data_IF_959976167604
#
_entry.id   IF_959976167604
#
_cell.length_a   1.000
_cell.length_b   1.000
_cell.length_c   1.000
_cell.angle_alpha   90.00
_cell.angle_beta   90.00
_cell.angle_gamma   90.00
#
_symmetry.space_group_name_H-M   'P 1'
#
loop_
_entity.id
_entity.type
_entity.pdbx_description
1 polymer ?
#
# COMPACT_ATOMS: atom_id res chain seq x y z
N UNK A 1 -3.99 -43.02 8.04
CA UNK A 1 -3.72 -42.58 6.50
C UNK A 1 -5.28 -42.62 6.27
N UNK A 2 -6.30 -41.54 6.39
CA UNK A 2 -7.13 -40.76 6.24
C UNK A 2 -7.30 -39.90 5.27
N UNK A 3 -7.92 -40.27 4.03
CA UNK A 3 -8.43 -39.77 2.87
C UNK A 3 -9.27 -38.59 3.19
N UNK A 4 -9.01 -37.67 2.93
CA UNK A 4 -9.86 -36.28 3.21
C UNK A 4 -9.71 -35.47 1.52
N UNK A 5 -10.99 -36.49 1.00
CA UNK A 5 -11.14 -35.70 -0.70
C UNK A 5 -11.82 -34.15 -0.45
N UNK A 6 -11.26 -33.68 -1.08
CA UNK A 6 -12.01 -31.88 -1.05
C UNK A 6 -13.03 -32.29 -1.48
N UNK A 7 -13.83 -31.26 -0.51
CA UNK A 7 -15.34 -30.56 -1.10
C UNK A 7 -15.59 -30.08 -2.05
N UNK A 8 -17.00 -30.90 -3.39
CA UNK A 8 -17.13 -31.14 -4.30
C UNK A 8 -17.52 -29.67 -4.85
N UNK A 9 -16.97 -28.59 -5.57
CA UNK A 9 -17.05 -27.39 -6.25
C UNK A 9 -18.49 -27.95 -6.69
N UNK A 10 -19.33 -27.00 -6.49
CA UNK A 10 -20.99 -26.35 -6.54
C UNK A 10 -20.39 -25.34 -7.78
N UNK A 11 -20.63 -25.92 -9.14
CA UNK A 11 -20.77 -25.10 -10.49
C UNK A 11 -21.52 -23.90 -10.49
N UNK A 12 -21.26 -22.80 -10.43
CA UNK A 12 -21.47 -21.35 -11.35
C UNK A 12 -19.94 -20.77 -11.62
N UNK A 13 -19.36 -20.78 -12.57
CA UNK A 13 -18.28 -20.38 -13.18
C UNK A 13 -18.76 -19.08 -13.57
N UNK A 14 -19.08 -18.40 -12.42
CA UNK A 14 -18.88 -17.06 -12.92
C UNK A 14 -17.16 -16.48 -13.34
N UNK A 15 -16.85 -16.37 -14.57
CA UNK A 15 -16.06 -16.01 -15.37
C UNK A 15 -15.49 -14.64 -14.31
N UNK A 16 -15.12 -14.21 -13.65
CA UNK A 16 -14.34 -12.86 -12.90
C UNK A 16 -13.43 -13.03 -13.59
N UNK A 17 -13.68 -11.98 -14.53
CA UNK A 17 -12.95 -10.86 -15.55
C UNK A 17 -11.47 -10.96 -14.90
N UNK A 18 -10.18 -10.61 -14.71
CA UNK A 18 -9.06 -10.41 -13.99
C UNK A 18 -9.09 -8.98 -14.23
N UNK A 19 -9.40 -8.26 -13.51
CA UNK A 19 -8.74 -6.92 -13.79
C UNK A 19 -7.63 -6.21 -14.43
N UNK A 20 -7.46 -5.48 -15.69
CA UNK A 20 -6.40 -5.18 -16.16
C UNK A 20 -5.50 -3.99 -15.30
N UNK A 21 -3.84 -4.44 -15.27
CA UNK A 21 -3.47 -3.25 -14.01
C UNK A 21 -2.10 -3.28 -15.54
N UNK A 22 -1.66 -1.53 -15.22
CA UNK A 22 -1.82 -0.96 -13.95
C UNK A 22 -3.66 -0.30 -14.26
N UNK A 23 -4.46 -0.23 -12.81
CA UNK A 23 -5.61 0.09 -12.42
C UNK A 23 -5.48 2.03 -12.08
N UNK A 24 -6.06 2.31 -12.99
CA UNK A 24 -6.72 4.06 -11.86
C UNK A 24 -7.69 3.43 -11.27
N UNK A 25 -7.10 3.91 -10.17
CA UNK A 25 -8.56 3.86 -9.05
C UNK A 25 -9.00 5.78 -8.51
N UNK A 26 -8.60 6.39 -8.95
CA UNK A 26 -9.33 8.24 -8.81
C UNK A 26 -8.63 8.56 -9.91
N UNK A 27 -9.12 9.64 -10.14
CA UNK A 27 -8.49 10.76 -11.25
C UNK A 27 -7.33 10.91 -11.34
N UNK A 28 -6.38 10.26 -11.88
CA UNK A 28 -4.97 10.63 -11.90
C UNK A 28 -4.26 9.74 -10.85
N UNK A 29 -4.75 8.76 -9.93
CA UNK A 29 -4.09 7.60 -9.31
C UNK A 29 -4.37 6.15 -9.73
N UNK A 30 -2.97 6.00 -9.88
CA UNK A 30 -3.00 4.52 -10.71
C UNK A 30 -2.17 3.32 -9.85
N UNK A 31 -3.21 2.15 -9.64
CA UNK A 31 -2.07 1.37 -8.80
C UNK A 31 -1.43 0.33 -9.61
N UNK A 32 -0.33 -0.12 -9.45
CA UNK A 32 0.57 -1.13 -10.14
C UNK A 32 1.37 -1.75 -8.90
N UNK A 33 1.47 -2.62 -9.98
CA UNK A 33 2.22 -4.00 -9.12
C UNK A 33 1.83 -5.27 -9.40
N UNK A 34 1.97 -6.15 -8.36
CA UNK A 34 1.68 -7.83 -9.35
C UNK A 34 1.64 -8.50 -7.58
N UNK A 35 0.59 -9.05 -8.04
CA UNK A 35 0.09 -10.26 -6.37
C UNK A 35 1.63 -10.95 -6.13
N UNK A 36 1.31 -11.08 -5.00
CA UNK A 36 2.26 -12.33 -4.29
C UNK A 36 1.40 -13.24 -3.43
N UNK A 37 1.33 -14.57 -3.84
CA UNK A 37 1.53 -15.38 -2.89
C UNK A 37 2.20 -16.05 -1.50
N UNK A 38 1.37 -15.81 -0.90
CA UNK A 38 1.89 -15.86 0.93
C UNK A 38 1.25 -17.34 1.52
N UNK A 39 2.35 -18.21 1.95
CA UNK A 39 1.68 -19.10 2.43
C UNK A 39 1.65 -18.95 4.15
N UNK A 40 0.44 -18.86 5.17
CA UNK A 40 0.11 -19.13 6.18
C UNK A 40 -0.54 -19.59 6.81
N UNK A 41 -0.42 -20.09 8.07
CA UNK A 41 -1.42 -21.61 8.09
C UNK A 41 -1.93 -22.32 7.31
N UNK A 42 -1.50 -23.10 6.52
CA UNK A 42 -1.88 -23.73 5.43
C UNK A 42 -2.43 -23.17 4.35
N UNK A 43 -2.59 -22.55 4.15
CA UNK A 43 -3.25 -21.28 2.83
C UNK A 43 -2.69 -20.32 2.22
N UNK A 44 -2.78 -20.54 1.37
CA UNK A 44 -2.31 -19.38 0.18
C UNK A 44 -2.84 -17.94 0.31
N UNK A 45 -2.37 -16.48 0.90
CA UNK A 45 -2.88 -15.74 0.83
C UNK A 45 -2.21 -15.13 -0.44
N UNK A 46 -3.39 -14.04 -0.69
CA UNK A 46 -2.30 -13.30 -1.57
C UNK A 46 -2.09 -11.48 -1.11
N UNK A 47 -0.96 -11.08 -1.51
CA UNK A 47 -0.68 -9.79 -0.58
C UNK A 47 -0.44 -9.12 -2.04
N UNK A 48 -0.54 -7.51 -2.11
CA UNK A 48 0.48 -6.98 -3.42
C UNK A 48 1.64 -6.12 -2.30
N UNK A 49 2.66 -6.19 -3.30
CA UNK A 49 3.78 -5.04 -2.86
C UNK A 49 3.50 -3.86 -3.79
N UNK A 50 2.29 -3.27 -3.18
CA UNK A 50 1.91 -2.19 -4.60
C UNK A 50 2.81 -1.08 -4.63
N UNK A 51 2.97 -0.20 -5.84
CA UNK A 51 3.13 1.52 -5.96
C UNK A 51 2.23 1.59 -6.28
N UNK A 52 2.08 3.41 -6.21
CA UNK A 52 1.42 3.90 -6.97
C UNK A 52 1.50 5.26 -7.64
N UNK A 53 1.11 5.54 -8.35
CA UNK A 53 1.47 6.58 -9.42
C UNK A 53 0.12 7.70 -9.48
N UNK A 54 0.44 8.49 -9.05
CA UNK A 54 -0.24 10.09 -8.95
C UNK A 54 0.73 11.12 -10.15
N UNK A 55 -0.66 11.38 -10.56
CA UNK A 55 -0.30 12.34 -12.20
C UNK A 55 -1.22 13.67 -12.07
N UNK A 56 -0.14 14.51 -11.88
CA UNK A 56 -0.98 16.26 -11.74
C UNK A 56 -0.83 16.14 -13.26
N UNK A 57 -0.75 17.77 -13.69
CA UNK A 57 -0.42 18.47 -15.27
C UNK A 57 1.18 18.75 -15.19
N UNK A 58 1.91 18.91 -14.18
CA UNK A 58 3.15 19.58 -14.63
C UNK A 58 4.03 18.44 -13.84
N UNK A 59 3.88 17.33 -12.88
CA UNK A 59 4.62 16.26 -12.85
C UNK A 59 3.82 14.86 -12.31
N UNK A 60 4.57 13.97 -12.43
CA UNK A 60 4.10 12.33 -11.74
C UNK A 60 5.03 11.96 -10.61
N UNK A 61 4.14 12.01 -9.48
CA UNK A 61 5.10 11.43 -8.24
C UNK A 61 4.51 9.54 -8.13
N UNK A 62 5.89 9.05 -7.87
CA UNK A 62 5.84 7.26 -7.36
C UNK A 62 5.30 7.09 -5.95
N UNK A 63 4.82 6.25 -5.49
CA UNK A 63 4.69 5.99 -4.40
C UNK A 63 5.47 4.48 -3.83
N UNK A 64 5.78 4.16 -2.99
CA UNK A 64 7.23 2.88 -3.10
C UNK A 64 7.23 2.43 -4.40
N UNK A 65 8.03 1.32 -4.37
CA UNK A 65 8.73 0.84 -5.42
C UNK A 65 8.23 -0.91 -5.44
N UNK A 66 7.56 -1.21 -4.95
CA UNK A 66 7.55 -3.07 -4.77
C UNK A 66 8.78 -3.65 -4.39
N UNK A 67 8.89 -4.68 -4.17
CA UNK A 67 9.40 -5.77 -4.12
C UNK A 67 10.73 -5.34 -5.53
N UNK A 68 12.08 -5.95 -4.86
CA UNK A 68 13.12 -6.16 -6.21
C UNK A 68 12.28 -6.90 -7.19
N UNK A 69 11.83 -8.18 -7.04
CA UNK A 69 11.57 -9.35 -7.96
C UNK A 69 9.89 -8.87 -8.61
N UNK A 70 9.32 -7.82 -8.34
CA UNK A 70 8.63 -7.15 -9.09
C UNK A 70 8.64 -6.07 -9.94
N UNK A 71 9.94 -5.36 -9.90
CA UNK A 71 10.11 -4.02 -10.33
C UNK A 71 10.44 -4.31 -11.66
N UNK A 72 10.30 -5.71 -12.88
CA UNK A 72 9.95 -5.60 -13.93
C UNK A 72 8.64 -5.24 -14.40
N UNK A 73 7.74 -5.64 -13.91
CA UNK A 73 6.04 -5.41 -13.49
C UNK A 73 5.75 -3.73 -13.39
N UNK A 74 6.38 -3.84 -12.51
CA UNK A 74 6.52 -2.26 -12.34
C UNK A 74 6.53 -1.13 -12.83
N UNK A 75 8.03 -1.48 -13.32
CA UNK A 75 8.73 -0.75 -14.53
C UNK A 75 7.89 -0.44 -16.11
N UNK A 76 6.96 -1.49 -16.29
CA UNK A 76 6.02 -1.56 -17.67
C UNK A 76 5.07 -0.65 -17.00
N UNK A 77 4.42 -1.15 -15.85
CA UNK A 77 3.36 -0.34 -15.48
C UNK A 77 3.68 1.08 -15.56
N UNK A 78 4.70 1.70 -14.92
CA UNK A 78 4.76 3.14 -14.91
C UNK A 78 5.17 3.41 -16.54
N UNK A 79 5.86 2.92 -17.07
CA UNK A 79 6.00 3.45 -18.61
C UNK A 79 4.54 3.38 -19.28
N UNK A 80 3.49 2.45 -19.01
CA UNK A 80 1.64 2.65 -19.35
C UNK A 80 1.39 3.82 -19.61
N UNK A 81 1.72 3.92 -17.81
CA UNK A 81 1.31 5.38 -17.59
C UNK A 81 1.56 6.62 -18.28
N UNK A 82 3.01 6.64 -17.87
CA UNK A 82 3.99 7.66 -18.71
C UNK A 82 3.26 8.37 -20.29
N UNK A 83 3.14 6.85 -20.96
CA UNK A 83 2.86 7.21 -22.04
C UNK A 83 1.43 7.64 -22.37
N UNK A 84 0.81 7.68 -21.64
CA UNK A 84 -0.93 8.27 -21.47
C UNK A 84 -0.30 10.01 -20.89
N UNK A 85 0.35 10.40 -20.65
CA UNK A 85 1.17 11.72 -20.28
C UNK A 85 1.71 11.58 -20.63
N UNK A 86 2.40 11.66 -22.12
CA UNK A 86 3.76 11.95 -22.50
C UNK A 86 4.33 13.37 -21.97
N UNK A 87 3.35 14.00 -21.69
CA UNK A 87 4.14 15.56 -21.66
C UNK A 87 4.90 16.08 -20.28
N UNK A 88 4.13 14.88 -19.08
CA UNK A 88 4.18 14.95 -17.40
C UNK A 88 5.16 14.00 -17.31
N UNK A 89 6.25 14.42 -16.47
CA UNK A 89 7.53 13.52 -16.05
C UNK A 89 7.32 12.93 -15.21
N UNK A 90 8.09 11.66 -14.85
CA UNK A 90 8.02 11.32 -13.23
C UNK A 90 9.18 11.89 -12.52
N UNK A 91 8.70 12.77 -11.62
CA UNK A 91 9.67 14.01 -11.39
C UNK A 91 10.18 13.67 -9.63
N UNK A 92 9.07 12.45 -8.83
CA UNK A 92 8.86 12.46 -7.49
C UNK A 92 9.05 11.33 -7.26
N UNK A 93 10.05 10.90 -6.52
CA UNK A 93 8.90 9.16 -5.41
C UNK A 93 9.42 9.23 -4.10
N UNK A 94 8.12 9.10 -3.58
CA UNK A 94 7.82 9.03 -2.18
C UNK A 94 8.07 7.84 -1.32
N UNK A 95 8.60 7.04 -0.67
CA UNK A 95 8.83 6.10 -0.39
C UNK A 95 7.71 5.89 1.68
N UNK A 96 6.93 5.06 1.73
CA UNK A 96 6.44 5.35 2.56
C UNK A 96 7.39 4.73 3.80
N UNK A 97 7.91 3.92 3.53
CA UNK A 97 9.20 3.48 4.60
C UNK A 97 10.52 2.96 4.21
N UNK A 98 11.47 2.55 4.64
CA UNK A 98 13.33 1.62 3.97
C UNK A 98 12.82 -0.02 3.94
N UNK A 99 11.93 -0.64 4.43
CA UNK A 99 11.88 -2.11 3.80
C UNK A 99 11.80 -2.05 2.08
N UNK A 100 12.36 -3.41 1.91
CA UNK A 100 12.30 -3.93 1.02
C UNK A 100 11.04 -4.02 -0.32
N UNK A 101 10.11 -4.05 0.75
CA UNK A 101 8.56 -4.11 -0.62
C UNK A 101 8.37 -2.92 -1.01
N UNK A 102 8.86 -1.97 -0.03
CA UNK A 102 8.76 -0.57 -0.70
C UNK A 102 9.74 0.59 -0.96
N UNK A 103 11.17 0.02 -0.59
CA UNK A 103 12.58 0.80 -1.07
C UNK A 103 13.63 -0.15 -2.32
N UNK A 104 12.66 -1.51 -2.66
CA UNK A 104 13.30 -2.40 -3.33
C UNK A 104 13.60 -2.09 -4.92
N UNK A 105 13.06 -1.20 -5.19
CA UNK A 105 13.21 -0.65 -6.87
C UNK A 105 14.42 0.51 -6.84
N UNK A 106 14.50 1.39 -5.24
CA UNK A 106 14.86 2.67 -5.62
C UNK A 106 16.20 2.69 -6.36
N UNK A 107 17.37 1.75 -6.64
CA UNK A 107 18.25 2.36 -6.96
C UNK A 107 17.91 1.88 -8.58
N UNK A 108 17.34 1.15 -9.13
CA UNK A 108 16.87 1.38 -10.38
C UNK A 108 16.31 2.05 -11.14
N UNK A 109 15.19 2.75 -9.89
CA UNK A 109 14.36 4.18 -10.39
C UNK A 109 15.07 5.25 -10.94
N UNK A 110 16.13 5.26 -9.75
CA UNK A 110 17.29 6.43 -9.60
C UNK A 110 18.33 6.42 -10.54
N UNK A 111 18.37 5.32 -11.20
CA UNK A 111 19.39 5.06 -12.80
C UNK A 111 18.57 5.18 -13.87
N UNK A 112 17.31 4.76 -13.59
CA UNK A 112 16.57 5.04 -14.96
C UNK A 112 15.73 6.67 -14.99
N UNK A 113 15.87 7.31 -14.43
CA UNK A 113 14.77 8.25 -14.50
C UNK A 113 15.66 9.27 -13.58
N UNK A 114 17.23 9.91 -14.31
CA UNK A 114 18.07 10.86 -14.08
C UNK A 114 17.25 12.71 -13.03
N UNK A 115 16.16 12.81 -13.60
CA UNK A 115 15.61 13.64 -12.98
C UNK A 115 14.97 13.50 -12.49
N UNK A 116 14.37 12.13 -11.40
CA UNK A 116 13.67 11.62 -9.92
C UNK A 116 14.31 12.12 -8.90
N UNK A 117 13.59 13.04 -7.91
CA UNK A 117 13.74 12.89 -6.78
C UNK A 117 13.28 12.30 -6.29
N UNK A 118 14.02 12.12 -5.00
CA UNK A 118 13.30 11.25 -3.26
C UNK A 118 12.36 12.53 -2.33
N UNK A 119 10.70 12.20 -1.81
CA UNK A 119 10.63 12.69 -1.44
C UNK A 119 10.23 12.18 -0.16
N UNK A 120 10.02 13.16 0.98
CA UNK A 120 9.61 12.61 2.37
C UNK A 120 10.86 12.59 3.16
N UNK A 121 10.79 11.26 4.96
CA UNK A 121 11.35 11.24 5.11
C UNK A 121 12.63 9.99 4.40
N UNK A 122 13.78 10.74 3.63
CA UNK A 122 15.00 10.22 3.48
C UNK A 122 16.06 9.56 3.96
N UNK A 123 15.71 9.80 5.15
CA UNK A 123 16.88 9.00 6.16
C UNK A 123 17.44 7.83 5.83
N UNK A 124 18.61 7.47 6.07
CA UNK A 124 19.30 6.68 5.74
C UNK A 124 19.71 5.97 4.19
N UNK A 125 18.70 6.24 3.14
CA UNK A 125 18.89 5.88 1.62
C UNK A 125 20.38 6.32 1.09
N UNK A 126 20.61 7.41 1.79
CA UNK A 126 21.89 7.85 1.40
C UNK A 126 23.25 6.96 1.75
N UNK A 127 23.21 6.37 2.70
CA UNK A 127 23.85 5.32 3.11
C UNK A 127 24.01 4.31 2.03
N UNK A 128 22.83 3.73 1.73
CA UNK A 128 23.02 2.68 0.69
C UNK A 128 22.69 2.88 -0.82
N UNK A 129 23.03 4.63 -0.89
CA UNK A 129 22.80 5.11 -2.41
C UNK A 129 23.69 6.38 -2.06
N UNK A 130 24.67 6.64 -1.96
CA UNK A 130 25.47 7.73 -1.34
C UNK A 130 25.42 8.40 -2.64
N UNK A 131 25.51 7.89 -3.93
CA UNK A 131 25.51 8.29 -5.57
C UNK A 131 24.59 9.61 -5.67
N UNK A 132 23.66 9.17 -4.98
CA UNK A 132 21.87 9.94 -5.35
C UNK A 132 21.48 10.68 -4.26
N UNK A 133 22.78 11.08 -3.24
CA UNK A 133 22.27 11.77 -2.10
C UNK A 133 21.66 13.55 -2.56
N UNK A 134 22.40 13.72 -3.51
CA UNK A 134 21.91 15.09 -4.16
C UNK A 134 20.43 15.07 -4.66
N UNK A 135 20.08 14.02 -4.64
CA UNK A 135 18.37 14.13 -4.95
C UNK A 135 17.76 13.33 -4.15
N UNK A 136 18.44 13.56 -2.47
CA UNK A 136 16.80 13.22 -1.51
C UNK A 136 16.84 14.15 -1.07
N UNK A 137 15.49 14.83 -0.65
CA UNK A 137 14.97 15.74 0.08
C UNK A 137 14.09 15.62 1.20
N UNK A 138 14.49 16.20 2.11
CA UNK A 138 13.34 15.57 3.23
C UNK A 138 13.02 16.51 3.08
N UNK A 139 11.15 16.05 3.42
CA UNK A 139 9.85 16.93 3.55
C UNK A 139 9.14 16.27 4.54
N UNK A 140 8.90 17.42 5.36
CA UNK A 140 8.36 16.76 6.80
C UNK A 140 6.94 16.88 6.78
N UNK A 141 6.31 16.74 7.85
CA UNK A 141 4.66 16.61 7.99
C UNK A 141 4.04 17.68 7.80
N UNK A 142 3.56 18.09 6.87
CA UNK A 142 2.73 19.73 6.43
C UNK A 142 3.04 19.90 5.41
N UNK A 143 4.19 19.69 4.60
CA UNK A 143 5.20 19.71 3.53
C UNK A 143 4.54 18.90 2.59
N UNK A 144 4.45 19.81 1.35
CA UNK A 144 4.17 19.03 0.11
C UNK A 144 4.78 19.25 -1.34
N UNK A 145 4.39 18.47 -2.06
CA UNK A 145 5.04 18.73 -3.61
C UNK A 145 4.16 19.02 -4.83
N UNK A 146 4.20 19.90 -5.51
CA UNK A 146 3.41 20.55 -6.58
C UNK A 146 3.18 19.32 -7.72
N UNK A 147 2.62 18.88 -8.04
CA UNK A 147 2.14 18.26 -9.50
C UNK A 147 1.64 18.72 -10.06
N UNK A 148 0.86 19.62 -10.28
CA UNK A 148 0.20 20.65 -11.33
C UNK A 148 -1.69 20.32 -11.21
N UNK A 149 -2.13 21.61 -10.60
CA UNK A 149 -3.42 20.49 -9.96
C UNK A 149 -3.76 20.39 -9.07
N UNK A 150 -2.71 19.81 -8.37
CA UNK A 150 -2.73 18.60 -7.18
C UNK A 150 -1.81 19.19 -6.43
N UNK A 151 -1.56 18.63 -4.97
CA UNK A 151 -0.90 18.66 -4.45
C UNK A 151 -0.14 17.37 -3.67
N UNK A 152 0.76 16.58 -3.69
CA UNK A 152 1.01 15.77 -2.74
C UNK A 152 1.68 16.11 -1.33
N UNK A 153 1.01 15.82 -0.24
CA UNK A 153 1.52 16.02 1.14
C UNK A 153 1.58 14.81 2.09
N UNK A 154 2.97 15.31 2.23
CA UNK A 154 2.94 14.49 3.82
C UNK A 154 2.32 14.48 4.51
N UNK A 155 1.68 13.64 5.68
CA UNK A 155 0.68 13.50 6.70
C UNK A 155 1.63 12.42 7.65
N UNK A 156 0.95 12.85 8.93
CA UNK A 156 1.09 11.84 10.25
C UNK A 156 0.80 10.45 10.07
N UNK A 157 2.08 9.79 10.19
CA UNK A 157 1.96 8.91 10.04
C UNK A 157 1.57 7.82 11.43
N UNK A 158 0.03 7.81 11.77
CA UNK A 158 -0.44 7.40 12.94
C UNK A 158 0.30 5.86 13.58
N UNK A 159 0.13 5.17 12.61
CA UNK A 159 0.59 3.71 12.70
C UNK A 159 1.99 3.44 11.92
N UNK A 160 3.03 3.33 13.10
CA UNK A 160 4.37 3.11 11.93
C UNK A 160 4.85 1.71 11.95
N UNK A 161 5.41 1.58 11.02
CA UNK A 161 6.08 0.09 11.27
C UNK A 161 7.37 0.86 11.65
N UNK A 162 8.46 1.50 10.80
CA UNK A 162 9.21 2.03 11.09
C UNK A 162 9.42 3.61 11.44
N UNK A 163 10.63 3.92 12.38
CA UNK A 163 10.30 5.32 12.77
C UNK A 163 10.34 6.06 11.85
N UNK A 164 11.17 5.66 10.80
CA UNK A 164 10.96 6.67 8.90
C UNK A 164 9.67 6.37 8.75
N UNK A 165 8.77 5.86 8.72
CA UNK A 165 7.24 5.95 8.15
C UNK A 165 7.01 7.34 7.70
N UNK A 166 6.62 7.20 6.61
CA UNK A 166 5.58 8.51 6.44
C UNK A 166 4.21 7.98 5.44
N UNK A 167 3.53 9.01 5.65
CA UNK A 167 2.30 9.04 4.82
C UNK A 167 2.01 9.75 4.19
N UNK A 168 1.53 9.88 2.73
CA UNK A 168 1.26 10.73 1.93
C UNK A 168 -0.55 10.76 1.87
N UNK A 169 -0.64 11.77 0.91
CA UNK A 169 -2.31 12.23 0.85
C UNK A 169 -1.93 13.14 -0.59
N UNK A 170 -2.61 12.81 -1.63
CA UNK A 170 -3.26 13.67 -2.82
C UNK A 170 -4.23 14.42 -2.37
N UNK A 171 -4.17 15.37 -2.37
CA UNK A 171 -5.19 16.72 -2.25
C UNK A 171 -6.16 16.78 -3.17
N UNK A 172 -6.33 16.36 -4.53
CA UNK A 172 -7.30 16.12 -5.90
C UNK A 172 -8.47 15.41 -5.22
N UNK A 173 -7.74 14.04 -5.34
CA UNK A 173 -8.67 12.56 -5.37
C UNK A 173 -9.28 12.40 -3.45
N UNK A 174 -8.69 13.35 -2.57
CA UNK A 174 -8.35 12.84 -1.23
C UNK A 174 -8.15 11.55 -0.88
N UNK A 175 -6.48 11.07 -1.20
CA UNK A 175 -6.25 9.79 -1.46
C UNK A 175 -5.14 9.60 -0.30
N UNK A 176 -5.30 8.97 0.38
CA UNK A 176 -4.63 8.85 1.71
C UNK A 176 -3.37 7.34 0.81
N UNK A 177 -2.03 7.59 1.38
CA UNK A 177 -0.95 6.30 1.29
C UNK A 177 -0.38 6.25 2.43
N UNK A 178 -0.88 5.14 2.98
CA UNK A 178 -0.65 4.98 4.34
C UNK A 178 0.55 3.75 4.46
N UNK A 179 1.32 3.42 3.39
CA UNK A 179 2.07 2.13 3.80
C UNK A 179 1.57 1.16 4.56
N UNK A 180 1.79 0.43 5.22
CA UNK A 180 1.38 -0.58 6.14
C UNK A 180 0.35 -0.09 7.28
N UNK A 181 0.38 1.14 6.83
CA UNK A 181 -0.85 1.41 8.98
C UNK A 181 -1.96 1.29 8.46
N UNK A 182 -2.64 0.73 7.32
CA UNK A 182 -3.46 0.59 6.51
C UNK A 182 -3.94 -0.85 6.13
N UNK A 183 -2.71 -1.18 6.36
CA UNK A 183 -2.28 -2.86 6.05
C UNK A 183 -2.90 -3.92 6.26
N UNK A 184 -3.56 -4.49 5.09
CA UNK A 184 -4.29 -5.74 5.28
C UNK A 184 -3.93 -6.98 4.01
N UNK A 185 -3.59 -8.45 4.87
CA UNK A 185 -3.48 -9.10 3.59
C UNK A 185 -5.13 -9.25 2.99
N UNK A 186 -5.10 -9.85 1.65
CA UNK A 186 -6.08 -10.34 1.26
C UNK A 186 -6.33 -11.97 0.99
N UNK A 187 -7.46 -12.36 0.25
CA UNK A 187 -7.50 -13.94 -0.04
C UNK A 187 -8.50 -13.45 -1.18
N UNK A 188 -8.11 -14.32 -2.08
CA UNK A 188 -8.50 -14.53 -3.07
C UNK A 188 -7.89 -15.25 -3.92
N UNK A 189 -9.35 -16.46 -5.26
CA UNK A 189 -9.03 -17.05 -6.14
C UNK A 189 -8.13 -16.72 -7.35
N UNK A 190 -7.63 -17.13 -7.86
CA UNK A 190 -7.04 -16.77 -9.49
C UNK A 190 -8.14 -16.22 -10.26
N UNK A 191 -7.51 -15.28 -10.85
CA UNK A 191 -8.49 -14.01 -11.68
C UNK A 191 -9.00 -13.32 -10.76
N UNK A 192 -8.78 -13.14 -9.72
CA UNK A 192 -9.42 -11.50 -8.48
C UNK A 192 -8.74 -10.91 -8.85
N UNK A 193 -7.28 -11.04 -9.37
CA UNK A 193 -6.09 -10.11 -9.00
C UNK A 193 -6.39 -8.31 -10.05
N UNK A 194 -6.23 -7.49 -9.30
CA UNK A 194 -6.50 -6.35 -9.62
C UNK A 194 -7.84 -5.56 -9.16
N UNK A 195 -8.78 -6.27 -8.58
CA UNK A 195 -9.95 -6.00 -8.10
C UNK A 195 -9.59 -4.95 -6.26
N UNK A 196 -10.46 -4.04 -6.63
CA UNK A 196 -10.37 -3.04 -5.06
C UNK A 196 -10.96 -3.47 -4.26
N UNK A 197 -11.24 -3.40 -2.93
CA UNK A 197 -11.46 -3.98 -1.94
C UNK A 197 -13.24 -4.12 -2.09
N UNK A 198 -14.05 -3.28 -2.21
CA UNK A 198 -15.35 -3.16 -2.44
C UNK A 198 -16.07 -4.21 -3.65
N UNK A 199 -14.89 -4.97 -4.64
CA UNK A 199 -15.75 -5.47 -5.74
C UNK A 199 -15.10 -7.00 -5.28
N UNK A 200 -14.59 -7.37 -3.92
CA UNK A 200 -14.03 -8.46 -3.42
C UNK A 200 -14.62 -8.64 -2.43
N UNK A 201 -16.18 -9.84 -2.86
CA UNK A 201 -17.01 -9.70 -2.01
C UNK A 201 -16.74 -10.97 -0.68
N UNK A 202 -15.63 -12.16 -1.21
CA UNK A 202 -15.61 -12.92 -0.27
C UNK A 202 -14.18 -12.48 0.85
N UNK A 203 -13.77 -11.28 0.93
CA UNK A 203 -12.36 -10.54 1.74
C UNK A 203 -13.23 -10.74 3.28
N UNK A 204 -12.62 -11.46 3.91
CA UNK A 204 -12.74 -10.86 5.46
C UNK A 204 -11.62 -10.48 6.22
N UNK A 205 -11.73 -9.17 5.94
CA UNK A 205 -11.26 -7.84 5.78
C UNK A 205 -10.27 -7.96 7.49
N UNK A 206 -11.53 -8.40 9.02
CA UNK A 206 -11.52 -8.19 9.86
C UNK A 206 -9.87 -9.46 9.87
N UNK A 207 -10.01 -10.44 9.54
CA UNK A 207 -9.18 -11.44 10.39
C UNK A 207 -7.94 -11.20 8.77
N UNK A 208 -7.55 -10.74 8.08
CA UNK A 208 -6.59 -10.52 7.26
C UNK A 208 -5.70 -9.08 7.89
N UNK A 209 -6.31 -8.42 8.20
CA UNK A 209 -6.00 -7.32 9.04
C UNK A 209 -5.40 -7.89 9.97
N UNK A 210 -5.57 -8.33 11.04
CA UNK A 210 -5.14 -9.55 12.18
C UNK A 210 -3.44 -9.90 12.02
N UNK A 211 -3.79 -10.81 10.89
CA UNK A 211 -2.93 -11.46 10.24
C UNK A 211 -1.49 -10.57 10.06
N UNK A 212 -1.69 -9.25 9.52
CA UNK A 212 -1.20 -8.17 9.20
C UNK A 212 -0.39 -7.92 10.35
N UNK A 213 -0.85 -7.35 11.03
CA UNK A 213 -0.52 -6.95 12.84
C UNK A 213 0.41 -8.00 13.55
N UNK A 214 -0.14 -9.25 13.45
CA UNK A 214 1.04 -10.19 13.70
C UNK A 214 1.93 -9.78 13.06
N UNK A 215 2.40 -10.34 12.04
CA UNK A 215 3.59 -9.76 11.41
C UNK A 215 4.35 -9.23 10.68
N UNK A 216 3.65 -8.16 10.54
CA UNK A 216 4.64 -6.66 9.91
C UNK A 216 4.43 -5.45 11.21
N UNK A 217 3.39 -5.53 11.93
CA UNK A 217 3.15 -4.44 12.77
C UNK A 217 2.59 -5.10 14.29
N UNK A 218 3.65 -5.79 14.47
CA UNK A 218 3.62 -6.65 15.44
C UNK A 218 3.78 -6.16 17.25
N UNK A 219 4.43 -5.20 17.27
CA UNK A 219 4.15 -3.98 18.33
C UNK A 219 2.68 -3.54 18.79
N UNK A 220 1.44 -3.68 17.77
CA UNK A 220 0.41 -3.20 18.31
C UNK A 220 -0.53 -4.24 18.85
N UNK A 221 0.33 -5.67 19.06
CA UNK A 221 -0.64 -5.78 19.48
C UNK A 221 0.08 -6.38 21.29
N UNK A 222 0.81 -5.27 21.67
CA UNK A 222 1.19 -4.89 22.83
C UNK A 222 0.82 -3.71 22.78
N UNK A 223 -0.42 -2.50 22.32
CA UNK A 223 -0.35 -1.40 22.91
C UNK A 223 -2.49 -1.57 22.85
N UNK A 224 -2.88 -0.45 22.95
CA UNK A 224 -4.35 0.09 23.04
C UNK A 224 -4.60 0.63 21.81
N UNK A 225 -4.91 -0.09 21.07
CA UNK A 225 -5.18 0.01 19.71
C UNK A 225 -5.97 1.06 19.43
N UNK A 226 -7.30 1.30 20.58
CA UNK A 226 -8.29 2.16 20.48
C UNK A 226 -7.74 3.00 19.97
N UNK A 227 -6.42 4.15 20.72
CA UNK A 227 -6.44 5.34 20.80
C UNK A 227 -5.77 5.57 19.08
N UNK A 228 -5.08 4.46 19.10
CA UNK A 228 -4.60 4.48 17.49
C UNK A 228 -5.68 5.48 16.48
N UNK A 229 -6.28 4.02 16.50
CA UNK A 229 -7.76 3.94 15.62
C UNK A 229 -8.19 5.08 15.58
N UNK A 230 -8.82 5.92 16.85
CA UNK A 230 -9.39 6.94 16.91
C UNK A 230 -8.40 8.14 16.55
N UNK A 231 -7.45 8.04 16.10
CA UNK A 231 -6.39 9.28 15.85
C UNK A 231 -6.33 9.14 14.07
N UNK A 232 -6.72 7.85 13.74
CA UNK A 232 -7.02 7.76 12.39
C UNK A 232 -8.04 8.40 11.78
N UNK A 233 -9.06 8.17 12.57
CA UNK A 233 -10.31 8.59 12.45
C UNK A 233 -10.72 10.14 12.40
N UNK A 234 -9.91 10.48 13.48
CA UNK A 234 -9.81 12.33 13.36
C UNK A 234 -9.22 12.45 12.08
N UNK A 235 -7.87 11.83 11.91
CA UNK A 235 -7.02 12.56 10.56
C UNK A 235 -7.66 11.99 9.31
N UNK A 236 -8.76 10.91 8.88
CA UNK A 236 -9.01 10.35 7.55
C UNK A 236 -10.45 11.57 7.74
N UNK A 237 -10.79 12.39 8.89
CA UNK A 237 -11.89 13.19 8.60
C UNK A 237 -11.59 14.33 8.16
N UNK A 238 -10.41 15.17 9.19
CA UNK A 238 -9.90 16.63 8.97
C UNK A 238 -9.16 16.53 7.55
N UNK A 239 -8.95 15.13 7.02
CA UNK A 239 -8.08 15.17 5.76
C UNK A 239 -9.05 15.36 4.55
N UNK A 240 -10.65 14.89 4.85
CA UNK A 240 -11.75 14.35 4.45
C UNK A 240 -11.17 13.28 3.09
N UNK A 241 -10.45 12.24 3.46
CA UNK A 241 -10.10 10.80 2.94
C UNK A 241 -11.22 10.53 2.08
N UNK A 242 -11.17 9.76 1.00
CA UNK A 242 -12.34 8.99 0.09
C UNK A 242 -11.45 7.70 -0.13
N UNK A 243 -10.58 7.87 -0.68
CA UNK A 243 -9.66 7.12 -1.19
C UNK A 243 -8.87 6.32 -0.11
N UNK A 244 -8.00 4.84 -0.05
CA UNK A 244 -6.53 4.23 0.51
C UNK A 244 -6.13 3.78 -0.65
N UNK A 245 -4.77 4.17 -0.76
CA UNK A 245 -3.90 3.59 -1.30
C UNK A 245 -3.14 2.45 -0.72
N UNK A 246 -3.37 1.78 -0.17
CA UNK A 246 -2.22 1.30 1.17
C UNK A 246 -1.00 -0.39 0.23
N UNK A 247 0.09 0.12 0.98
CA UNK A 247 0.61 -0.77 -0.11
C UNK A 247 0.98 -1.89 0.22
N UNK A 248 0.28 -2.84 0.79
CA UNK A 248 -0.49 -3.74 1.21
C UNK A 248 -2.04 -4.19 1.11
N UNK A 249 -2.68 -4.97 0.76
CA UNK A 249 -3.79 -5.09 0.71
C UNK A 249 -4.70 -4.41 -0.98
N UNK A 250 -5.68 -4.49 -1.43
CA UNK A 250 -6.52 -4.07 -2.06
C UNK A 250 -6.65 -2.78 -1.51
N UNK A 251 -6.21 -1.57 -3.05
CA UNK A 251 -7.13 0.01 -2.49
C UNK A 251 -8.60 0.00 -2.42
N UNK A 252 -8.79 1.11 -1.47
CA UNK A 252 -10.51 1.16 -0.87
C UNK A 252 -10.33 2.34 -1.86
N UNK A 253 -11.75 2.28 -2.50
CA UNK A 253 -12.38 3.13 -3.09
C UNK A 253 -13.71 3.72 -2.76
N UNK A 254 -14.37 2.76 -1.39
CA UNK A 254 -15.77 3.12 -1.09
C UNK A 254 -15.05 3.39 0.64
N UNK A 255 -14.52 4.41 1.54
CA UNK A 255 -14.22 4.05 2.22
C UNK A 255 -15.21 3.53 4.00
N UNK A 256 -16.37 4.42 3.49
CA UNK A 256 -17.11 4.39 4.98
C UNK A 256 -17.96 3.04 4.70
N UNK A 257 -18.20 2.49 3.63
CA UNK A 257 -18.35 0.92 3.54
C UNK A 257 -16.87 0.08 3.96
N UNK A 258 -16.13 -0.27 3.77
CA UNK A 258 -14.65 -0.65 4.01
C UNK A 258 -13.84 -0.61 5.36
N UNK A 259 -13.96 0.88 5.94
CA UNK A 259 -13.50 1.18 7.47
C UNK A 259 -14.09 0.37 8.33
N UNK A 260 -15.40 -0.14 9.04
CA UNK A 260 -15.48 -0.59 9.61
C UNK A 260 -15.04 -1.84 10.04
N UNK A 261 -14.84 -2.95 8.78
CA UNK A 261 -13.87 -3.85 8.85
C UNK A 261 -12.47 -3.98 8.87
N UNK A 262 -11.78 -3.02 8.17
CA UNK A 262 -10.62 -2.64 8.56
C UNK A 262 -10.43 -2.12 10.24
N UNK A 263 -11.22 -1.12 10.50
CA UNK A 263 -11.11 -1.32 12.19
C UNK A 263 -11.37 -2.29 12.90
N UNK A 264 -12.51 -3.06 12.66
CA UNK A 264 -12.33 -4.70 13.03
C UNK A 264 -11.21 -5.34 13.12
N UNK A 265 -10.40 -5.37 12.03
CA UNK A 265 -9.25 -5.98 12.24
C UNK A 265 -8.51 -5.63 12.72
N UNK A 266 -7.58 -4.15 12.95
CA UNK A 266 -6.73 -3.24 13.39
C UNK A 266 -7.04 -3.46 15.08
N UNK A 267 -8.42 -3.89 15.94
CA UNK A 267 -8.19 -3.91 16.99
C UNK A 267 -8.45 -5.43 17.39
N UNK A 268 -8.39 -6.01 16.20
CA UNK A 268 -8.63 -7.94 16.90
C UNK A 268 -6.89 -8.17 16.93
N UNK A 269 -6.25 -7.35 16.40
CA UNK A 269 -4.74 -7.93 17.21
C UNK A 269 -4.28 -8.01 18.36
N UNK A 270 -5.12 -6.95 19.09
CA UNK A 270 -5.05 -6.58 20.35
C UNK A 270 -4.58 -7.86 21.56
N UNK A 271 -3.65 -8.25 22.15
CA UNK A 271 -3.64 -9.21 23.29
C UNK A 271 -2.88 -10.48 22.42
N UNK A 272 -3.24 -10.65 21.35
CA UNK A 272 -3.28 -11.68 20.42
C UNK A 272 -1.12 -12.42 20.96
N UNK A 273 -0.39 -11.33 21.76
CA UNK A 273 0.67 -12.10 22.26
C UNK A 273 0.52 -12.83 23.12
N UNK A 274 -0.26 -12.40 24.24
CA UNK A 274 -0.34 -13.36 25.77
C UNK A 274 -1.07 -14.12 24.89
N UNK A 275 -1.78 -14.66 24.52
CA UNK A 275 -2.21 -16.21 23.71
C UNK A 275 -1.03 -16.77 23.50
N UNK A 276 -0.43 -16.33 22.36
CA UNK A 276 0.74 -16.97 22.01
C UNK A 276 2.05 -17.72 22.98
N UNK A 277 2.18 -16.68 24.14
CA UNK A 277 3.38 -16.90 25.48
C UNK A 277 2.86 -17.55 26.05
N UNK A 278 1.62 -17.99 26.23
CA UNK A 278 0.42 -18.70 27.08
C UNK A 278 0.34 -20.52 26.42
N UNK A 279 0.89 -20.47 25.09
CA UNK A 279 0.32 -21.96 24.63
C UNK A 279 1.79 -22.47 24.20
N UNK A 280 3.14 -22.04 24.44
CA UNK A 280 4.10 -22.40 24.70
C UNK A 280 4.89 -22.47 25.86
#
# INVERSE_FOLDING_TARGET
MNDVSPPSAGTSSQTVSKRPMPREIGSGVWWLGDCLGQLYNGKIYHGYNAAHMVVGTKAALLSDTGHPKDFPVIAKHIEHVLARNPDVPLKYLFLTHQETPHSGGLGRLLARFPELEVVGDVSDYHLAFPQYEHRMRFLGEGEAVDLGGREFKIVEPVVRDLRTSNWGFDTKTRCLFPGDGFAYSHYHWDGHCGMVAEEETSLDLVDVCAVFQERALFWTTFVDMERYVERMEWQMKELGVRLVAPSHGLPVTDLERTWPEIRKGLLAGEGKFDDMVKAG
#
